data_IF_539763355688
#
_entry.id   IF_539763355688
#
_cell.length_a   1.000
_cell.length_b   1.000
_cell.length_c   1.000
_cell.angle_alpha   90.00
_cell.angle_beta   90.00
_cell.angle_gamma   90.00
#
_symmetry.space_group_name_H-M   'P 1'
#
loop_
_entity.id
_entity.type
_entity.pdbx_description
1 polymer ?
#
# COMPACT_ATOMS: atom_id res chain seq x y z
N UNK A 1 14.22 -20.56 24.73
CA UNK A 1 13.02 -20.85 24.22
C UNK A 1 12.40 -20.40 23.36
N UNK A 2 12.47 -20.32 21.94
CA UNK A 2 11.64 -19.59 21.00
C UNK A 2 10.29 -19.70 21.35
N UNK A 3 9.64 -18.59 21.71
CA UNK A 3 8.18 -17.98 21.84
C UNK A 3 7.65 -18.42 20.51
N UNK A 4 7.25 -18.99 20.26
CA UNK A 4 6.35 -19.36 18.66
C UNK A 4 4.86 -18.10 19.33
N UNK A 5 5.46 -17.22 18.44
CA UNK A 5 4.47 -16.46 18.10
C UNK A 5 3.42 -16.77 17.52
N UNK A 6 1.93 -16.63 18.41
CA UNK A 6 0.78 -16.91 17.46
C UNK A 6 0.19 -15.31 17.44
N UNK A 7 0.25 -15.07 15.94
CA UNK A 7 -0.05 -13.38 15.89
C UNK A 7 -1.39 -14.25 15.74
N UNK A 8 -2.17 -12.71 15.34
CA UNK A 8 -4.18 -13.63 15.01
C UNK A 8 -3.79 -13.72 13.42
N UNK A 9 -4.60 -14.47 12.71
CA UNK A 9 -4.74 -14.81 11.52
C UNK A 9 -6.04 -13.59 10.81
N UNK A 10 -6.04 -13.06 10.70
CA UNK A 10 -7.15 -12.21 9.69
C UNK A 10 -8.12 -12.99 9.35
N UNK A 11 -9.48 -12.85 10.55
CA UNK A 11 -9.93 -14.07 9.97
C UNK A 11 -11.84 -13.29 9.09
N UNK A 12 -12.59 -14.06 8.81
CA UNK A 12 -13.49 -13.97 8.21
C UNK A 12 -14.47 -12.45 8.47
N UNK A 13 -14.44 -12.95 9.84
CA UNK A 13 -15.38 -11.63 10.32
C UNK A 13 -14.68 -9.94 10.42
N UNK A 14 -13.70 -10.37 9.98
CA UNK A 14 -12.51 -8.99 10.03
C UNK A 14 -12.43 -8.67 8.72
N UNK A 15 -13.38 -8.90 7.46
CA UNK A 15 -13.38 -8.92 6.64
C UNK A 15 -14.80 -8.16 5.98
N UNK A 16 -14.71 -6.77 5.32
CA UNK A 16 -15.82 -6.39 5.08
C UNK A 16 -17.00 -7.24 4.82
N UNK A 17 -18.50 -6.83 5.46
CA UNK A 17 -19.40 -7.55 4.84
C UNK A 17 -20.22 -7.42 3.61
N UNK A 18 -20.88 -7.66 3.27
CA UNK A 18 -21.66 -7.55 1.90
C UNK A 18 -21.21 -6.93 1.11
N UNK A 19 -21.22 -6.12 -0.21
CA UNK A 19 -21.01 -5.51 -1.19
C UNK A 19 -20.04 -4.67 -1.05
N UNK A 20 -19.10 -4.15 -1.46
CA UNK A 20 -17.93 -3.24 -1.39
C UNK A 20 -18.60 -1.81 -1.66
N UNK A 21 -18.01 -0.58 -1.30
CA UNK A 21 -18.72 0.26 -2.12
C UNK A 21 -18.64 0.60 -3.08
N UNK A 22 -17.40 0.35 -3.75
CA UNK A 22 -17.31 0.45 -5.56
C UNK A 22 -18.21 -0.88 -6.24
N UNK A 23 -18.54 -1.87 -5.42
CA UNK A 23 -19.54 -2.67 -6.52
C UNK A 23 -21.15 -1.96 -6.38
N UNK A 24 -21.07 -1.28 -5.20
CA UNK A 24 -22.36 -0.69 -5.01
C UNK A 24 -22.66 0.17 -6.19
N UNK A 25 -21.21 1.36 -6.02
CA UNK A 25 -21.05 2.56 -7.32
C UNK A 25 -21.19 1.76 -8.77
N UNK A 26 -21.46 0.53 -8.90
CA UNK A 26 -20.81 -0.34 -10.37
C UNK A 26 -22.17 0.22 -10.77
N UNK A 27 -23.31 -0.04 -9.88
CA UNK A 27 -24.77 0.09 -10.06
C UNK A 27 -25.44 1.65 -10.38
N UNK A 28 -24.86 2.60 -10.72
CA UNK A 28 -25.05 4.03 -10.36
C UNK A 28 -25.34 4.25 -11.74
N UNK A 29 -26.48 5.30 -12.16
CA UNK A 29 -26.28 5.56 -13.60
C UNK A 29 -24.80 6.74 -13.81
N UNK A 30 -25.12 6.78 -15.22
CA UNK A 30 -23.71 7.52 -15.86
C UNK A 30 -24.42 8.69 -14.99
N UNK A 31 -25.75 9.51 -15.17
CA UNK A 31 -25.96 10.75 -14.34
C UNK A 31 -25.97 10.89 -12.94
N UNK A 32 -25.51 9.79 -12.02
CA UNK A 32 -25.69 10.11 -10.60
C UNK A 32 -24.52 9.83 -10.57
N UNK A 33 -23.45 9.52 -11.10
CA UNK A 33 -22.11 9.15 -10.71
C UNK A 33 -21.28 10.45 -11.30
N UNK A 34 -21.91 11.16 -12.44
CA UNK A 34 -21.66 12.36 -12.80
C UNK A 34 -21.93 14.10 -11.77
N UNK A 35 -22.96 13.11 -11.37
CA UNK A 35 -23.78 14.02 -10.11
C UNK A 35 -22.85 14.57 -9.17
N UNK A 36 -22.25 12.65 -8.15
CA UNK A 36 -21.32 13.09 -7.10
C UNK A 36 -20.19 13.57 -7.42
N UNK A 37 -19.02 13.08 -8.61
CA UNK A 37 -18.00 13.84 -8.99
C UNK A 37 -18.36 15.51 -9.21
N UNK A 38 -19.20 15.91 -9.42
CA UNK A 38 -19.24 17.71 -9.77
C UNK A 38 -19.39 17.61 -8.17
N UNK A 39 -20.26 16.75 -7.14
CA UNK A 39 -20.51 17.49 -6.12
C UNK A 39 -19.49 17.38 -5.07
N UNK A 40 -17.93 16.29 -4.89
CA UNK A 40 -17.01 15.92 -4.75
C UNK A 40 -15.98 17.14 -5.24
N UNK A 41 -15.88 17.64 -6.26
CA UNK A 41 -15.05 18.99 -6.94
C UNK A 41 -15.70 19.99 -6.08
N UNK A 42 -16.68 20.11 -6.30
CA UNK A 42 -17.72 21.54 -5.23
C UNK A 42 -16.78 21.51 -3.58
N UNK A 43 -17.02 20.31 -3.17
CA UNK A 43 -16.58 20.06 -1.91
C UNK A 43 -15.14 20.29 -1.70
N UNK A 44 -14.74 19.69 -2.64
CA UNK A 44 -12.90 19.96 -2.15
C UNK A 44 -12.63 20.88 -2.08
N UNK A 45 -12.89 22.26 -2.78
CA UNK A 45 -13.23 23.42 -3.18
C UNK A 45 -13.08 24.06 -1.96
N UNK A 46 -14.77 24.29 -1.46
CA UNK A 46 -15.35 24.82 -0.54
C UNK A 46 -14.87 24.34 1.05
N UNK A 47 -14.08 23.26 1.07
CA UNK A 47 -12.83 22.99 2.22
C UNK A 47 -11.62 23.00 2.36
N UNK A 48 -11.25 23.78 0.92
CA UNK A 48 -9.91 23.89 1.02
C UNK A 48 -9.29 22.61 1.57
N UNK A 49 -9.63 21.93 0.45
CA UNK A 49 -9.09 20.17 0.50
C UNK A 49 -8.69 19.65 -0.09
N UNK A 50 -7.80 18.89 -0.31
CA UNK A 50 -7.05 17.88 -1.93
C UNK A 50 -7.36 16.40 -1.26
N UNK A 51 -7.90 15.79 -2.30
CA UNK A 51 -7.72 14.37 -2.51
C UNK A 51 -6.42 13.95 -2.85
N UNK A 52 -5.92 12.97 -1.37
CA UNK A 52 -4.79 12.21 -2.40
C UNK A 52 -5.42 10.38 -2.23
N UNK A 53 -5.36 9.69 -3.61
CA UNK A 53 -5.71 8.31 -3.93
C UNK A 53 -4.58 7.48 -3.86
N UNK A 54 -4.63 6.25 -3.39
CA UNK A 54 -3.90 4.89 -3.65
C UNK A 54 -4.17 4.34 -5.23
N UNK A 55 -3.26 4.04 -5.55
CA UNK A 55 -3.38 3.12 -7.05
C UNK A 55 -4.58 1.72 -6.91
N UNK A 56 -4.57 1.38 -5.65
CA UNK A 56 -5.36 0.18 -5.49
C UNK A 56 -6.86 0.86 -5.25
N UNK A 57 -7.36 1.93 -5.29
CA UNK A 57 -8.82 2.54 -5.24
C UNK A 57 -9.05 2.70 -6.82
N UNK A 58 -11.11 2.63 -6.62
CA UNK A 58 -11.59 2.67 -8.07
C UNK A 58 -10.62 3.75 -8.93
N UNK A 59 -10.89 3.57 -10.24
CA UNK A 59 -10.13 4.27 -11.43
C UNK A 59 -10.78 5.85 -10.98
N UNK A 60 -12.38 6.08 -11.05
CA UNK A 60 -12.83 7.59 -10.45
C UNK A 60 -12.25 8.40 -9.50
N UNK A 61 -11.85 7.92 -8.60
CA UNK A 61 -11.11 8.14 -7.70
C UNK A 61 -10.04 8.60 -7.70
N UNK A 62 -9.14 7.86 -8.58
CA UNK A 62 -8.14 8.22 -8.87
C UNK A 62 -8.12 9.81 -10.18
N UNK A 63 -8.85 9.30 -11.25
CA UNK A 63 -9.16 10.66 -11.65
C UNK A 63 -9.56 11.25 -11.16
N UNK A 64 -10.69 11.59 -9.97
CA UNK A 64 -11.29 12.99 -9.47
C UNK A 64 -9.66 13.22 -8.11
N UNK A 65 -8.51 12.59 -8.02
CA UNK A 65 -7.73 12.94 -7.37
C UNK A 65 -6.82 14.16 -7.99
N UNK A 66 -6.71 13.47 -9.64
CA UNK A 66 -5.66 13.99 -10.14
C UNK A 66 -6.36 15.29 -10.84
N UNK A 67 -7.70 15.49 -11.46
CA UNK A 67 -8.36 16.60 -11.45
C UNK A 67 -8.58 17.82 -10.73
N UNK A 68 -8.91 17.61 -9.84
CA UNK A 68 -9.01 18.46 -8.43
C UNK A 68 -7.48 18.86 -7.78
N UNK A 69 -6.26 18.24 -8.57
CA UNK A 69 -5.20 19.33 -8.29
C UNK A 69 -4.37 17.86 -6.88
N UNK A 70 -4.76 17.04 -6.78
CA UNK A 70 -4.35 16.15 -5.72
C UNK A 70 -3.21 15.22 -6.44
N UNK A 71 -3.25 14.35 -6.01
CA UNK A 71 -2.58 12.71 -6.55
C UNK A 71 -2.56 11.13 -6.21
N UNK A 72 -2.30 10.45 -6.93
CA UNK A 72 -2.70 9.40 -6.82
C UNK A 72 -1.16 8.71 -6.66
N UNK A 73 -0.99 7.72 -5.74
CA UNK A 73 0.65 7.28 -5.43
C UNK A 73 0.45 6.01 -4.67
N UNK A 74 2.27 5.21 -4.46
CA UNK A 74 1.88 4.66 -3.48
C UNK A 74 2.02 5.38 -1.78
N UNK A 75 2.01 4.16 -1.08
CA UNK A 75 1.85 5.23 0.32
C UNK A 75 2.99 6.34 0.63
N UNK A 76 4.06 6.22 -0.14
CA UNK A 76 5.51 6.94 0.38
C UNK A 76 4.81 8.52 -0.21
N UNK A 77 4.66 8.51 -1.49
CA UNK A 77 4.26 9.64 -2.34
C UNK A 77 3.56 10.32 -1.97
N UNK A 78 2.24 9.45 -1.53
CA UNK A 78 1.38 9.84 -0.98
C UNK A 78 1.27 10.97 0.41
N UNK A 79 1.89 10.43 1.40
CA UNK A 79 2.61 10.99 2.44
C UNK A 79 3.09 12.27 2.54
N UNK A 80 4.37 12.06 1.51
CA UNK A 80 5.00 13.17 0.93
C UNK A 80 4.19 14.54 0.40
N UNK A 81 3.59 14.20 -0.67
CA UNK A 81 2.46 15.10 -0.99
C UNK A 81 1.10 15.96 -0.52
N UNK A 82 0.76 14.78 0.66
CA UNK A 82 0.42 15.56 1.64
C UNK A 82 0.77 16.56 2.93
N UNK A 83 2.04 16.41 2.95
CA UNK A 83 3.08 17.05 3.62
C UNK A 83 3.33 18.72 2.63
N UNK A 84 3.93 18.60 1.60
CA UNK A 84 3.82 19.72 0.26
C UNK A 84 2.95 20.19 0.16
N UNK A 85 1.72 19.99 0.12
CA UNK A 85 0.65 20.66 -0.24
C UNK A 85 0.17 21.94 0.82
N UNK A 86 -0.44 23.06 0.22
CA UNK A 86 -0.57 23.82 0.83
C UNK A 86 -2.26 23.83 2.00
N UNK A 87 -3.14 23.02 0.97
CA UNK A 87 -4.56 22.71 1.59
C UNK A 87 -4.53 22.22 3.20
N UNK A 88 -5.81 22.92 3.55
CA UNK A 88 -5.67 22.82 5.29
C UNK A 88 -5.93 21.30 5.61
N UNK A 89 -6.90 20.85 4.51
CA UNK A 89 -7.66 19.35 5.34
C UNK A 89 -6.96 18.62 3.46
N UNK A 90 -6.49 17.35 3.92
CA UNK A 90 -5.78 16.08 3.42
C UNK A 90 -7.38 14.79 3.46
N UNK A 91 -7.87 14.83 2.07
CA UNK A 91 -8.59 13.63 2.06
C UNK A 91 -7.67 12.59 1.39
N UNK A 92 -7.54 11.28 2.45
CA UNK A 92 -6.79 9.87 2.33
C UNK A 92 -8.05 9.47 1.93
N UNK A 93 -8.13 8.69 0.26
CA UNK A 93 -8.56 7.63 0.00
C UNK A 93 -7.74 6.24 -0.15
N UNK A 94 -8.06 5.56 0.82
CA UNK A 94 -6.90 4.52 0.84
C UNK A 94 -7.37 3.55 2.71
N UNK A 95 -6.28 3.04 2.83
CA UNK A 95 -6.61 2.39 4.50
C UNK A 95 -6.28 3.13 5.28
N UNK A 96 -6.84 2.83 6.85
CA UNK A 96 -6.40 3.85 7.38
C UNK A 96 -4.90 3.90 8.33
N UNK A 97 -3.77 2.78 8.25
CA UNK A 97 -2.86 3.09 8.81
C UNK A 97 -1.94 4.53 7.48
N UNK A 98 -2.62 4.99 6.09
CA UNK A 98 -1.99 5.59 5.25
C UNK A 98 -2.96 6.90 6.17
N UNK A 99 -3.79 7.27 6.33
CA UNK A 99 -4.03 8.32 7.22
C UNK A 99 -3.83 8.81 8.27
N UNK A 100 -3.64 8.22 9.02
CA UNK A 100 -2.36 7.96 10.75
C UNK A 100 -1.00 8.74 9.79
N UNK A 101 -0.68 7.75 9.20
CA UNK A 101 0.54 8.51 8.62
C UNK A 101 0.56 10.01 8.15
N UNK A 102 -0.45 10.01 7.31
CA UNK A 102 -0.91 11.52 6.85
C UNK A 102 -1.10 12.53 8.27
N UNK A 103 -1.84 12.09 8.82
CA UNK A 103 -2.28 13.15 10.05
C UNK A 103 -0.64 13.12 10.92
N UNK A 104 0.22 12.11 11.68
CA UNK A 104 1.66 11.89 12.14
C UNK A 104 2.36 13.05 11.13
N UNK A 105 2.24 13.53 10.20
CA UNK A 105 3.20 14.13 8.98
C UNK A 105 2.74 15.58 9.01
N UNK A 106 1.28 15.99 9.04
CA UNK A 106 0.82 17.30 9.04
C UNK A 106 -0.04 17.11 10.50
N UNK A 107 0.36 17.41 11.57
CA UNK A 107 -0.22 17.76 12.84
C UNK A 107 -1.38 19.16 12.82
N UNK A 108 -1.11 19.56 11.93
CA UNK A 108 -1.82 21.08 12.03
C UNK A 108 -3.42 21.10 10.66
N UNK A 109 -3.30 19.54 9.69
CA UNK A 109 -3.83 19.92 9.41
C UNK A 109 -5.27 18.95 9.24
N UNK A 110 -6.34 19.12 8.84
CA UNK A 110 -7.48 17.60 9.51
C UNK A 110 -7.29 16.81 8.46
N UNK A 111 -6.92 15.26 8.56
CA UNK A 111 -7.23 14.23 7.70
C UNK A 111 -8.18 13.77 8.00
N UNK A 112 -9.03 13.97 6.67
CA UNK A 112 -10.46 12.90 6.50
C UNK A 112 -10.53 11.53 5.64
N UNK A 113 -10.98 10.50 5.77
CA UNK A 113 -11.05 9.31 5.13
C UNK A 113 -12.08 9.31 4.48
N UNK A 114 -12.60 8.51 3.50
CA UNK A 114 -13.77 8.27 3.16
C UNK A 114 -14.76 7.62 3.92
N UNK A 115 -13.90 6.57 4.70
CA UNK A 115 -14.06 5.60 5.73
C UNK A 115 -13.21 5.36 6.74
N UNK A 116 -13.42 5.40 8.18
CA UNK A 116 -12.34 4.90 8.65
C UNK A 116 -12.53 3.23 8.92
N UNK A 117 -13.27 2.45 8.30
CA UNK A 117 -13.38 0.84 8.38
C UNK A 117 -12.50 0.39 7.52
N UNK A 118 -11.89 1.25 6.56
CA UNK A 118 -10.75 0.90 5.79
C UNK A 118 -9.38 -0.01 6.30
N UNK A 119 -9.59 -0.98 6.82
CA UNK A 119 -8.42 -1.73 7.97
C UNK A 119 -7.49 -1.96 6.84
N UNK A 120 -5.87 -2.70 7.28
CA UNK A 120 -5.57 -3.76 6.29
C UNK A 120 -5.14 -4.92 6.99
N UNK A 121 -4.61 -6.17 6.56
CA UNK A 121 -4.56 -7.05 6.57
C UNK A 121 -3.13 -7.14 7.71
N UNK A 122 -2.03 -6.31 6.92
CA UNK A 122 -0.97 -6.26 7.55
C UNK A 122 -1.00 -5.65 8.89
N UNK A 123 -1.79 -4.66 9.02
CA UNK A 123 -1.74 -3.66 10.47
C UNK A 123 -3.14 -5.24 11.37
N UNK A 124 -4.06 -5.50 11.10
CA UNK A 124 -4.88 -6.00 11.69
C UNK A 124 -3.85 -7.38 12.47
N UNK A 125 -2.94 -8.04 10.99
CA UNK A 125 -2.45 -9.25 11.75
C UNK A 125 -0.69 -8.69 12.36
N UNK A 126 -0.65 -7.49 12.99
CA UNK A 126 0.56 -6.72 13.55
C UNK A 126 0.06 -5.66 14.81
N UNK A 127 -1.13 -6.17 15.65
CA UNK A 127 -0.98 -5.64 16.90
C UNK A 127 0.01 -5.46 17.86
N UNK A 128 -0.05 -4.13 18.11
CA UNK A 128 1.04 -3.48 18.91
C UNK A 128 1.60 -3.53 20.08
N UNK A 129 0.44 -4.23 20.80
CA UNK A 129 1.10 -4.78 22.15
C UNK A 129 2.00 -6.28 22.21
N UNK A 130 1.71 -7.13 21.08
CA UNK A 130 2.60 -8.33 20.91
C UNK A 130 3.89 -7.80 20.00
N UNK A 131 3.80 -6.70 18.91
CA UNK A 131 4.86 -6.41 18.13
C UNK A 131 5.91 -6.39 19.29
N UNK A 132 5.33 -4.75 20.55
CA UNK A 132 6.51 -4.70 21.27
C UNK A 132 7.05 -5.42 21.98
N UNK A 133 6.16 -6.66 22.41
CA UNK A 133 6.88 -7.65 23.43
C UNK A 133 7.60 -8.26 22.26
N UNK A 134 6.89 -8.93 21.11
CA UNK A 134 8.04 -9.77 20.50
C UNK A 134 9.81 -8.28 20.00
N UNK A 135 9.46 -7.33 19.79
CA UNK A 135 10.85 -6.41 19.65
C UNK A 135 12.07 -6.20 21.46
N UNK A 136 10.52 -7.04 22.45
CA UNK A 136 11.68 -6.46 23.70
C UNK A 136 11.83 -7.63 24.40
N UNK A 137 11.96 -8.61 23.31
CA UNK A 137 12.33 -10.29 23.59
C UNK A 137 13.53 -10.10 22.53
N UNK A 138 13.78 -8.80 21.72
CA UNK A 138 14.97 -9.04 20.72
C UNK A 138 15.97 -7.93 20.61
N UNK A 139 16.45 -6.89 21.92
CA UNK A 139 16.91 -6.05 21.55
C UNK A 139 17.99 -5.46 21.50
N UNK A 140 18.50 -6.48 20.54
CA UNK A 140 20.20 -6.69 20.01
C UNK A 140 19.61 -6.27 18.11
N UNK A 141 18.40 -6.27 18.09
CA UNK A 141 17.98 -6.18 16.42
C UNK A 141 17.27 -4.87 16.53
N UNK A 142 17.93 -3.90 15.13
CA UNK A 142 17.16 -2.74 14.75
C UNK A 142 16.32 -3.06 14.08
N UNK A 143 14.54 -2.19 14.77
CA UNK A 143 13.28 -2.76 14.24
C UNK A 143 13.06 -1.59 13.26
N UNK A 144 13.18 -2.39 11.94
CA UNK A 144 12.35 -1.51 10.26
C UNK A 144 10.91 -2.31 10.17
N UNK A 145 10.20 -1.88 10.21
CA UNK A 145 8.85 -1.80 10.15
C UNK A 145 8.19 -1.37 8.61
N UNK A 146 7.22 -2.19 7.88
CA UNK A 146 6.55 -1.52 6.46
C UNK A 146 5.70 -1.07 6.97
N UNK A 147 5.37 0.55 6.07
CA UNK A 147 4.63 1.89 6.97
C UNK A 147 2.75 0.52 6.95
N UNK A 148 2.86 -0.38 6.23
CA UNK A 148 1.16 -0.67 6.56
C UNK A 148 1.36 -1.77 7.58
N UNK A 149 1.14 -0.58 9.33
CA UNK A 149 1.44 -0.72 10.07
C UNK A 149 0.49 0.15 11.01
N UNK A 150 -0.13 0.04 12.30
CA UNK A 150 -0.65 1.45 12.71
C UNK A 150 0.63 2.65 13.14
N UNK A 151 -0.23 3.22 14.05
CA UNK A 151 0.71 4.44 14.53
C UNK A 151 1.67 3.86 15.74
N UNK A 152 1.04 2.93 16.77
CA UNK A 152 1.91 2.71 17.42
C UNK A 152 2.63 1.50 17.47
N UNK A 153 2.78 0.96 16.02
CA UNK A 153 3.94 0.09 15.79
C UNK A 153 5.01 0.75 14.96
N UNK A 154 4.50 1.79 14.86
CA UNK A 154 5.58 2.95 13.96
C UNK A 154 6.32 3.44 15.49
N UNK A 155 5.57 3.86 16.60
CA UNK A 155 6.25 4.32 17.11
C UNK A 155 7.17 3.84 18.31
N UNK A 156 7.32 2.55 17.86
CA UNK A 156 7.84 1.36 18.32
C UNK A 156 9.37 0.73 17.58
N UNK A 157 9.33 1.63 16.23
CA UNK A 157 10.15 1.30 15.18
C UNK A 157 11.48 2.16 15.81
N UNK A 158 12.82 1.54 14.94
CA UNK A 158 13.71 2.44 14.72
C UNK A 158 13.50 3.39 12.98
N UNK A 159 12.91 2.17 12.42
CA UNK A 159 12.88 2.90 10.81
C UNK A 159 11.07 2.18 10.20
N UNK A 160 10.37 3.36 9.22
CA UNK A 160 9.34 2.86 8.52
C UNK A 160 10.22 2.31 7.05
N UNK A 161 9.56 1.89 6.50
CA UNK A 161 10.09 1.84 5.14
C UNK A 161 8.83 1.25 4.14
N UNK A 162 8.87 1.67 2.84
CA UNK A 162 8.06 1.03 1.75
C UNK A 162 8.50 -0.04 0.66
N UNK A 163 7.47 -0.75 0.09
CA UNK A 163 8.58 -1.72 -0.95
C UNK A 163 9.02 -0.66 -1.88
N UNK A 164 9.15 0.33 -1.87
CA UNK A 164 10.60 0.90 -3.25
C UNK A 164 11.71 1.15 -2.36
N UNK A 165 11.90 1.51 -1.12
CA UNK A 165 13.35 1.88 -0.45
C UNK A 165 13.88 0.80 0.84
N UNK A 166 12.89 -0.25 0.81
CA UNK A 166 13.22 -1.25 1.85
C UNK A 166 14.28 -1.90 1.60
N UNK A 167 14.82 -2.83 0.54
CA UNK A 167 16.34 -3.39 0.18
C UNK A 167 17.15 -1.97 0.56
N UNK A 168 17.27 -1.00 -0.10
CA UNK A 168 18.19 0.02 0.15
C UNK A 168 18.62 0.73 1.51
N UNK A 169 17.05 0.55 2.33
CA UNK A 169 17.20 0.52 4.05
C UNK A 169 17.99 -0.34 4.49
N UNK A 170 17.48 -1.70 4.41
CA UNK A 170 18.30 -2.93 4.98
C UNK A 170 19.65 -3.20 4.55
N UNK A 171 19.82 -2.55 3.34
CA UNK A 171 21.62 -3.15 3.17
C UNK A 171 22.28 -2.04 3.73
N UNK A 172 21.77 -0.33 3.56
CA UNK A 172 22.78 0.90 4.78
C UNK A 172 22.74 -0.49 5.94
N UNK A 173 21.39 -0.65 6.82
CA UNK A 173 21.56 -1.14 8.23
C UNK A 173 22.83 -2.18 8.27
N UNK A 174 23.01 -3.39 6.97
CA UNK A 174 23.45 -4.93 7.22
C UNK A 174 24.42 -4.35 6.77
N UNK A 175 25.33 -3.19 5.93
CA UNK A 175 26.75 -3.01 5.65
C UNK A 175 27.10 -2.06 7.17
N UNK A 176 26.43 -1.57 8.10
CA UNK A 176 27.10 -1.64 9.68
C UNK A 176 27.32 -2.30 10.52
N UNK A 177 26.66 -3.77 10.06
CA UNK A 177 26.62 -4.84 10.85
C UNK A 177 25.59 -5.10 11.93
N UNK A 178 24.07 -4.18 11.50
CA UNK A 178 22.83 -4.49 12.01
C UNK A 178 22.14 -5.46 11.77
N UNK A 179 21.75 -6.17 13.13
CA UNK A 179 20.36 -7.13 12.83
C UNK A 179 19.63 -6.98 12.65
N UNK A 180 18.60 -7.02 12.06
CA UNK A 180 17.49 -6.41 11.67
C UNK A 180 16.55 -7.27 12.31
N UNK A 181 14.77 -7.04 12.60
CA UNK A 181 13.67 -7.10 13.20
C UNK A 181 13.04 -6.63 12.09
N UNK A 182 12.64 -7.44 11.42
CA UNK A 182 11.40 -6.34 10.31
C UNK A 182 9.85 -7.39 10.28
N UNK A 183 8.87 -6.37 10.18
CA UNK A 183 7.40 -6.88 10.56
C UNK A 183 6.92 -5.67 9.55
N UNK A 184 5.18 -5.92 8.96
CA UNK A 184 4.60 -7.15 9.76
C UNK A 184 4.54 -8.03 8.39
N UNK A 185 5.08 -7.98 6.95
CA UNK A 185 5.18 -8.47 6.00
C UNK A 185 5.99 -9.68 5.46
N UNK A 186 6.16 -11.17 6.50
CA UNK A 186 7.29 -12.26 6.04
C UNK A 186 7.70 -12.36 4.59
N UNK A 187 6.64 -12.10 3.65
CA UNK A 187 6.87 -12.31 2.04
C UNK A 187 8.10 -11.13 1.86
N UNK A 188 7.58 -9.45 1.59
CA UNK A 188 8.76 -8.64 1.68
C UNK A 188 9.78 -9.00 2.30
N UNK A 189 9.75 -9.65 3.85
CA UNK A 189 10.69 -9.74 4.65
C UNK A 189 11.65 -10.54 4.11
N UNK A 190 11.70 -11.73 3.30
CA UNK A 190 11.77 -12.62 2.99
C UNK A 190 12.75 -12.32 1.50
N UNK A 191 12.31 -11.65 0.52
CA UNK A 191 12.66 -10.85 -0.25
C UNK A 191 13.77 -9.79 0.06
N UNK A 192 13.86 -8.83 1.35
CA UNK A 192 14.88 -8.22 1.69
C UNK A 192 15.90 -9.29 2.09
N UNK A 193 15.76 -10.17 2.69
CA UNK A 193 16.63 -10.77 3.14
C UNK A 193 17.78 -11.61 1.96
N UNK A 194 16.89 -12.67 1.36
CA UNK A 194 17.62 -12.46 0.03
C UNK A 194 18.36 -11.34 -0.82
N UNK A 195 17.60 -10.64 -1.06
CA UNK A 195 18.07 -9.44 -1.99
C UNK A 195 19.87 -8.98 -1.49
N UNK A 196 19.73 -8.74 -0.09
CA UNK A 196 20.75 -8.20 0.76
C UNK A 196 22.14 -8.83 1.79
N UNK A 197 21.50 -10.60 2.17
CA UNK A 197 21.97 -11.45 3.16
C UNK A 197 22.06 -10.92 4.03
N UNK A 198 20.88 -9.69 4.72
CA UNK A 198 21.00 -9.68 6.03
C UNK A 198 20.94 -10.39 7.25
N UNK A 199 21.51 -10.22 8.34
CA UNK A 199 20.27 -11.09 9.54
C UNK A 199 19.32 -10.73 9.73
N UNK A 200 18.33 -11.55 9.13
CA UNK A 200 16.72 -10.81 9.17
C UNK A 200 15.92 -11.94 10.24
N UNK A 201 15.27 -11.23 11.39
CA UNK A 201 14.18 -12.25 12.10
C UNK A 201 12.80 -11.17 11.72
N UNK A 202 11.69 -11.95 10.91
CA UNK A 202 10.69 -11.88 10.36
C UNK A 202 9.16 -12.21 11.56
N UNK A 203 8.87 -10.55 11.42
CA UNK A 203 7.18 -10.95 11.95
C UNK A 203 6.77 -11.96 11.13
N UNK A 204 5.74 -12.80 11.94
CA UNK A 204 5.13 -13.68 10.44
C UNK A 204 3.57 -13.15 9.83
N UNK A 205 3.68 -12.15 9.66
CA UNK A 205 2.35 -11.66 8.91
C UNK A 205 2.73 -11.73 7.43
N UNK A 206 1.17 -11.60 6.60
CA UNK A 206 1.16 -11.66 5.10
C UNK A 206 0.22 -10.91 5.06
N UNK A 207 -0.10 -10.49 3.54
CA UNK A 207 -0.89 -9.25 3.33
C UNK A 207 -2.25 -10.34 2.30
N UNK A 208 -3.32 -10.43 2.94
CA UNK A 208 -4.18 -11.29 2.24
C UNK A 208 -4.72 -11.09 0.91
N UNK A 209 -4.38 -10.35 -0.04
CA UNK A 209 -4.38 -9.82 -1.41
C UNK A 209 -2.70 -10.89 -2.12
N UNK A 210 -2.37 -10.53 -1.64
CA UNK A 210 -0.64 -10.86 -2.16
C UNK A 210 -0.52 -12.32 -1.88
N UNK A 211 -0.51 -12.86 -0.65
CA UNK A 211 -0.47 -14.33 -0.23
C UNK A 211 -1.59 -15.64 -1.31
N UNK A 212 -2.44 -14.97 -1.94
CA UNK A 212 -3.21 -15.37 -2.43
C UNK A 212 -2.38 -16.00 -3.80
N UNK A 213 -1.56 -15.11 -4.34
CA UNK A 213 -1.23 -15.91 -5.75
C UNK A 213 -0.43 -16.90 -5.02
N UNK A 214 -0.47 -18.05 -6.66
CA UNK A 214 -0.27 -18.93 -6.93
C UNK A 214 0.65 -19.66 -7.84
N UNK A 215 1.53 -20.16 -7.27
CA UNK A 215 2.75 -20.55 -8.46
C UNK A 215 1.99 -21.24 -10.02
N UNK A 216 1.28 -22.07 -9.56
CA UNK A 216 0.84 -23.25 -10.32
C UNK A 216 -0.30 -22.49 -11.37
N UNK A 217 -0.84 -21.27 -10.74
CA UNK A 217 -1.98 -20.61 -11.45
C UNK A 217 -1.06 -19.85 -12.12
N UNK A 218 0.04 -19.02 -12.15
CA UNK A 218 1.00 -17.96 -12.63
C UNK A 218 1.41 -18.83 -13.53
N UNK A 219 2.12 -20.39 -13.45
CA UNK A 219 2.91 -20.85 -14.72
C UNK A 219 1.98 -21.15 -15.50
N UNK A 220 0.73 -21.62 -15.24
CA UNK A 220 -0.41 -21.84 -16.47
C UNK A 220 -1.07 -20.12 -17.28
N UNK A 221 -0.92 -19.76 -16.84
CA UNK A 221 -1.13 -18.37 -17.47
C UNK A 221 0.11 -17.74 -18.28
N UNK A 222 1.42 -18.02 -17.79
CA UNK A 222 2.03 -17.82 -18.76
C UNK A 222 2.29 -18.87 -19.82
N UNK A 223 2.38 -19.66 -19.56
CA UNK A 223 1.93 -20.91 -21.04
C UNK A 223 1.07 -20.69 -21.88
N UNK A 224 0.01 -20.28 -21.62
CA UNK A 224 -1.02 -19.53 -22.66
C UNK A 224 -0.56 -18.11 -23.24
N UNK A 225 0.16 -17.57 -22.27
CA UNK A 225 0.99 -15.97 -22.60
C UNK A 225 2.54 -15.98 -22.99
N UNK A 226 3.09 -16.86 -23.62
CA UNK A 226 4.76 -17.45 -23.78
C UNK A 226 5.59 -16.07 -23.90
N UNK A 227 5.08 -14.80 -24.12
CA UNK A 227 5.59 -13.70 -24.91
C UNK A 227 5.09 -12.64 -23.60
N UNK A 228 4.52 -12.82 -22.84
CA UNK A 228 4.14 -11.99 -21.49
C UNK A 228 5.55 -11.84 -20.40
N UNK A 229 5.20 -10.49 -19.92
CA UNK A 229 6.37 -10.11 -19.01
C UNK A 229 5.23 -10.14 -17.56
N UNK A 230 6.17 -10.59 -16.78
CA UNK A 230 5.35 -11.29 -15.39
C UNK A 230 6.24 -10.07 -14.41
N UNK A 231 5.33 -9.39 -13.62
CA UNK A 231 5.57 -8.22 -12.75
C UNK A 231 4.89 -8.66 -11.52
N UNK A 232 5.38 -8.65 -10.22
CA UNK A 232 5.27 -9.28 -9.52
C UNK A 232 5.41 -7.80 -7.97
N UNK A 233 5.10 -8.05 -7.31
CA UNK A 233 4.33 -7.32 -6.12
C UNK A 233 5.54 -8.23 -4.71
N UNK A 234 6.76 -7.66 -4.14
CA UNK A 234 7.20 -8.19 -3.48
C UNK A 234 6.65 -8.94 -1.85
N UNK A 235 5.42 -8.36 -1.64
CA UNK A 235 4.33 -9.13 -0.76
C UNK A 235 3.99 -10.59 -0.98
N UNK A 236 4.40 -11.01 -2.49
CA UNK A 236 4.03 -12.18 -3.02
C UNK A 236 4.86 -13.49 -2.22
N UNK A 237 4.06 -14.58 -2.36
CA UNK A 237 4.69 -15.83 -1.58
C UNK A 237 6.08 -15.78 -2.64
N UNK A 238 7.20 -16.46 -2.41
CA UNK A 238 8.36 -16.75 -3.24
C UNK A 238 8.46 -17.81 -3.99
N UNK A 239 7.17 -18.70 -4.40
CA UNK A 239 7.11 -19.26 -5.45
C UNK A 239 6.66 -18.72 -6.61
N UNK A 240 6.06 -17.49 -6.48
CA UNK A 240 5.30 -16.22 -7.08
C UNK A 240 6.57 -15.57 -7.44
N UNK A 241 7.47 -14.88 -6.63
CA UNK A 241 8.54 -13.82 -6.88
C UNK A 241 9.57 -15.00 -8.29
N UNK A 242 9.75 -15.96 -7.90
CA UNK A 242 10.81 -16.34 -8.83
C UNK A 242 10.55 -16.85 -10.36
N UNK A 243 9.33 -16.53 -10.62
CA UNK A 243 8.29 -16.94 -12.23
C UNK A 243 8.55 -14.95 -12.41
N UNK A 244 9.03 -14.05 -11.33
CA UNK A 244 9.38 -12.25 -11.90
C UNK A 244 9.94 -11.94 -12.99
N UNK A 245 9.88 -11.58 -14.17
CA UNK A 245 10.88 -10.68 -14.88
C UNK A 245 11.04 -9.63 -14.17
N UNK A 246 10.22 -8.59 -13.28
CA UNK A 246 10.31 -7.56 -12.67
C UNK A 246 9.85 -8.07 -11.07
N UNK A 247 10.58 -8.09 -10.64
CA UNK A 247 9.90 -7.78 -8.50
C UNK A 247 9.84 -6.42 -8.22
N UNK A 248 8.87 -5.49 -7.65
CA UNK A 248 8.93 -4.16 -7.57
C UNK A 248 7.73 -3.41 -6.61
N UNK A 249 7.51 -2.06 -6.72
CA UNK A 249 6.91 -1.51 -5.84
C UNK A 249 5.68 -1.15 -6.60
N UNK A 250 4.38 -0.62 -6.48
CA UNK A 250 3.49 -0.47 -6.91
C UNK A 250 4.23 0.61 -8.71
N UNK A 251 4.76 1.84 -8.30
CA UNK A 251 5.06 2.81 -8.95
C UNK A 251 6.52 2.25 -9.79
N UNK A 252 7.21 1.49 -9.22
CA UNK A 252 8.25 0.42 -9.91
C UNK A 252 7.19 -0.13 -11.02
N UNK A 253 6.49 -1.16 -10.94
CA UNK A 253 5.78 -1.69 -11.93
C UNK A 253 4.87 -0.69 -12.75
N UNK A 254 4.14 0.41 -12.62
CA UNK A 254 3.83 1.22 -13.24
C UNK A 254 4.74 1.56 -14.37
N UNK A 255 6.28 2.08 -14.22
CA UNK A 255 7.38 2.52 -14.97
C UNK A 255 8.23 1.07 -15.65
N UNK A 256 7.71 -0.19 -15.30
CA UNK A 256 7.91 -1.48 -16.01
C UNK A 256 7.38 -1.48 -16.55
N UNK A 257 5.88 -1.57 -16.72
CA UNK A 257 4.99 -1.41 -18.20
C UNK A 257 5.23 -0.51 -19.19
N UNK A 258 5.28 0.96 -18.54
CA UNK A 258 5.51 1.52 -19.12
C UNK A 258 7.07 1.92 -20.30
N UNK A 259 8.10 0.96 -19.36
CA UNK A 259 9.32 1.33 -20.43
C UNK A 259 9.55 0.30 -21.03
N UNK A 260 9.30 -1.50 -20.38
CA UNK A 260 9.90 -2.32 -20.82
C UNK A 260 8.88 -2.81 -22.33
N UNK A 261 10.09 -3.22 -23.58
CA UNK A 261 9.80 -3.69 -24.74
C UNK A 261 8.74 -4.62 -24.47
N UNK A 262 7.24 -5.06 -24.25
CA UNK A 262 6.59 -5.92 -24.12
C UNK A 262 5.07 -5.45 -24.20
N UNK A 263 4.10 -6.28 -25.49
CA UNK A 263 2.65 -5.90 -25.44
C UNK A 263 1.97 -6.42 -24.52
N UNK A 264 2.26 -7.22 -23.68
CA UNK A 264 1.20 -8.05 -23.14
C UNK A 264 1.96 -8.03 -21.76
N UNK A 265 1.41 -7.93 -20.52
CA UNK A 265 1.75 -8.33 -18.87
C UNK A 265 1.04 -8.72 -17.91
N UNK A 266 1.55 -9.76 -17.11
CA UNK A 266 0.52 -10.71 -16.16
C UNK A 266 1.33 -9.76 -14.76
N UNK A 267 0.17 -9.19 -14.30
CA UNK A 267 0.47 -8.14 -13.11
C UNK A 267 0.17 -9.19 -11.66
N UNK A 268 0.79 -9.29 -11.20
CA UNK A 268 0.52 -9.88 -9.48
C UNK A 268 0.81 -9.03 -8.53
N UNK A 269 -0.51 -8.01 -8.63
CA UNK A 269 -0.99 -7.19 -7.01
C UNK A 269 -2.77 -7.05 -7.26
N UNK A 270 -2.34 -6.27 -6.73
CA UNK A 270 -3.88 -5.14 -6.53
C UNK A 270 -4.26 -4.65 -8.09
N UNK A 271 -5.63 -5.57 -8.40
CA UNK A 271 -5.85 -4.87 -9.74
C UNK A 271 -6.32 -3.20 -9.58
N UNK A 272 -6.47 -2.54 -8.74
CA UNK A 272 -6.74 -1.15 -9.09
C UNK A 272 -5.75 -0.82 -9.50
N UNK A 273 -4.61 -1.03 -9.73
CA UNK A 273 -3.26 -0.44 -10.35
C UNK A 273 -3.45 -0.52 -11.76
N UNK A 274 -4.07 -1.32 -12.60
CA UNK A 274 -4.72 -1.71 -14.08
C UNK A 274 -5.17 -0.14 -14.68
N UNK A 275 -5.58 0.98 -13.87
CA UNK A 275 -6.13 2.13 -14.14
C UNK A 275 -5.27 2.94 -14.69
N UNK A 276 -4.21 2.73 -13.94
CA UNK A 276 -3.01 3.77 -13.70
C UNK A 276 -2.05 3.54 -14.61
N UNK A 277 -1.70 2.40 -14.85
CA UNK A 277 -1.04 1.34 -16.25
C UNK A 277 -1.78 1.34 -17.63
N UNK A 278 -2.91 1.20 -17.82
CA UNK A 278 -3.65 1.73 -19.02
C UNK A 278 -3.60 2.94 -19.61
N UNK A 279 -3.25 4.12 -18.21
CA UNK A 279 -3.38 5.77 -18.88
C UNK A 279 -1.98 5.88 -19.27
N UNK A 280 -0.58 5.30 -18.57
CA UNK A 280 0.78 5.69 -18.79
C UNK A 280 0.82 4.83 -20.43
N UNK A 281 0.30 3.63 -19.93
CA UNK A 281 0.97 2.75 -21.43
C UNK A 281 -0.03 1.97 -21.93
N UNK A 282 -1.14 3.08 -22.88
CA UNK A 282 -2.17 2.89 -23.89
C UNK A 282 -1.59 1.87 -24.44
N UNK A 283 -2.41 0.86 -25.35
CA UNK A 283 -2.92 0.12 -25.98
C UNK A 283 -2.07 -1.74 -25.61
N UNK A 284 -1.68 -1.11 -24.47
CA UNK A 284 -0.57 -2.61 -23.37
C UNK A 284 -1.29 -3.46 -23.41
N UNK A 285 -1.82 -5.15 -23.34
CA UNK A 285 -2.54 -6.14 -22.61
C UNK A 285 -2.05 -6.26 -20.86
N UNK A 286 -3.30 -6.21 -20.04
CA UNK A 286 -2.65 -6.14 -18.81
C UNK A 286 -3.51 -7.34 -17.86
N UNK A 287 -2.91 -8.05 -17.76
CA UNK A 287 -3.42 -9.17 -17.86
C UNK A 287 -3.27 -9.77 -16.18
N UNK A 288 -4.54 -10.32 -15.21
CA UNK A 288 -4.19 -9.87 -14.11
C UNK A 288 -3.88 -11.61 -13.59
N UNK A 289 -2.79 -11.67 -12.94
CA UNK A 289 -2.50 -13.31 -12.42
C UNK A 289 -3.29 -13.50 -11.28
N UNK A 290 -3.46 -14.67 -11.32
CA UNK A 290 -4.56 -15.78 -10.83
C UNK A 290 -4.15 -15.62 -9.43
N UNK A 291 -5.37 -15.93 -8.33
CA UNK A 291 -5.69 -15.99 -7.31
C UNK A 291 -5.56 -17.31 -6.40
N UNK A 292 -6.00 -18.05 -7.25
CA UNK A 292 -6.53 -19.60 -7.10
C UNK A 292 -6.34 -20.42 -8.10
N UNK A 293 -5.90 -21.85 -7.02
CA UNK A 293 -6.01 -22.76 -8.09
C UNK A 293 -6.74 -23.08 -9.49
N UNK A 294 -6.32 -23.68 -10.64
CA UNK A 294 -7.52 -24.39 -11.64
C UNK A 294 -8.44 -25.07 -10.83
N UNK A 295 -9.55 -24.25 -11.01
CA UNK A 295 -10.80 -25.11 -10.76
C UNK A 295 -11.54 -24.23 -9.62
N UNK A 296 -11.09 -22.49 -8.86
CA UNK A 296 -11.73 -21.94 -8.80
C UNK A 296 -12.62 -20.70 -9.53
N UNK A 297 -13.60 -20.69 -9.17
CA UNK A 297 -15.08 -19.95 -9.58
C UNK A 297 -14.96 -18.48 -9.64
N UNK A 298 -14.31 -17.91 -9.35
CA UNK A 298 -13.61 -16.86 -8.65
C UNK A 298 -12.78 -16.14 -9.96
N UNK A 299 -12.51 -16.16 -10.87
CA UNK A 299 -11.34 -15.63 -11.57
C UNK A 299 -10.66 -14.18 -11.42
N UNK A 300 -10.91 -13.23 -10.43
CA UNK A 300 -10.48 -11.93 -10.16
C UNK A 300 -10.88 -11.81 -8.24
N UNK A 301 -9.63 -12.20 -7.59
CA UNK A 301 -9.89 -11.69 -5.85
C UNK A 301 -8.51 -11.15 -5.94
N UNK A 302 -7.67 -11.03 -6.78
CA UNK A 302 -6.59 -9.49 -6.68
C UNK A 302 -7.31 -8.16 -6.26
N UNK A 303 -8.21 -8.20 -5.48
CA UNK A 303 -8.59 -6.84 -5.01
C UNK A 303 -8.81 -6.60 -3.63
N UNK A 304 -8.08 -5.70 -2.89
CA UNK A 304 -7.99 -5.35 -1.51
C UNK A 304 -9.57 -5.14 -1.15
N UNK A 305 -9.70 -5.98 -0.10
CA UNK A 305 -11.60 -5.27 0.51
C UNK A 305 -11.90 -4.61 0.82
N UNK A 306 -10.79 -4.03 1.59
CA UNK A 306 -10.87 -2.90 2.36
C UNK A 306 -10.53 -1.59 1.13
N UNK A 307 -9.21 -2.02 0.66
CA UNK A 307 -8.99 -0.77 -0.66
C UNK A 307 -10.43 -0.02 -1.86
N UNK A 308 -11.53 -1.71 -2.15
CA UNK A 308 -12.66 -1.23 -2.20
C UNK A 308 -13.58 -0.41 -1.51
N UNK A 309 -13.70 -0.26 -0.53
CA UNK A 309 -14.62 0.47 0.43
C UNK A 309 -14.14 2.09 0.64
N UNK A 310 -13.29 2.71 -0.60
CA UNK A 310 -13.30 3.89 -1.07
C UNK A 310 -14.36 3.84 -2.26
N UNK A 311 -15.10 4.85 -2.04
CA UNK A 311 -15.80 5.26 -3.29
C UNK A 311 -15.97 6.61 -3.21
N UNK A 312 -16.86 7.34 -4.70
CA UNK A 312 -17.11 8.82 -4.31
C UNK A 312 -18.58 9.03 -3.64
N UNK A 313 -19.43 8.15 -3.41
CA UNK A 313 -20.38 8.09 -2.27
C UNK A 313 -20.20 8.33 -0.87
N UNK A 314 -19.42 7.76 -0.62
CA UNK A 314 -18.63 8.09 1.01
C UNK A 314 -17.56 9.18 0.99
N UNK A 315 -16.73 9.30 0.39
CA UNK A 315 -16.24 10.29 -0.12
C UNK A 315 -17.01 11.79 -0.17
N UNK A 316 -17.86 12.02 -0.51
CA UNK A 316 -19.16 13.23 -0.53
C UNK A 316 -19.63 13.38 0.65
N UNK A 317 -20.02 12.05 1.26
CA UNK A 317 -20.78 12.23 2.46
C UNK A 317 -19.73 12.49 3.91
N UNK A 318 -18.41 12.28 3.36
CA UNK A 318 -17.26 12.68 4.43
C UNK A 318 -17.18 14.16 4.40
N UNK A 319 -16.83 14.77 3.38
CA UNK A 319 -17.09 16.30 3.31
C UNK A 319 -17.97 16.68 3.41
N UNK A 320 -18.89 16.24 3.18
CA UNK A 320 -20.51 17.26 3.57
C UNK A 320 -20.67 17.64 4.85
N UNK A 321 -20.51 16.27 5.69
CA UNK A 321 -20.74 16.15 7.48
C UNK A 321 -19.19 16.55 8.15
N UNK A 322 -18.05 16.48 7.55
CA UNK A 322 -16.66 16.95 8.49
C UNK A 322 -16.72 15.50 9.02
N UNK A 323 -17.17 14.23 8.74
CA UNK A 323 -16.70 13.12 9.32
C UNK A 323 -15.52 12.79 9.19
N UNK A 324 -15.02 11.09 9.84
CA UNK A 324 -14.09 9.94 9.27
C UNK A 324 -12.60 10.85 9.44
N UNK A 325 -12.52 11.79 10.75
CA UNK A 325 -10.96 12.57 10.96
C UNK A 325 -10.46 11.35 11.44
N UNK A 326 -9.15 11.69 10.68
CA UNK A 326 -8.03 10.33 11.94
C UNK A 326 -7.68 11.18 12.73
N UNK A 327 -7.54 10.64 13.76
CA UNK A 327 -6.93 11.36 15.12
C UNK A 327 -5.49 10.17 15.81
N UNK A 328 -4.95 11.22 16.28
CA UNK A 328 -3.57 10.15 16.64
C UNK A 328 -3.16 10.65 17.82
N UNK A 329 -3.12 9.88 19.00
CA UNK A 329 -2.43 10.38 20.45
C UNK A 329 -0.90 10.78 20.32
N UNK A 330 -1.18 12.24 20.59
CA UNK A 330 0.01 13.15 20.55
C UNK A 330 1.50 12.66 20.87
N UNK A 331 1.39 12.05 21.77
CA UNK A 331 2.75 10.84 21.95
C UNK A 331 3.20 10.06 20.94
N UNK A 332 2.26 9.29 20.61
CA UNK A 332 2.38 8.30 20.15
C UNK A 332 3.11 8.71 18.33
N UNK A 333 1.89 9.97 17.97
CA UNK A 333 2.63 10.69 17.11
C UNK A 333 4.02 11.64 16.70
N UNK A 334 4.08 11.70 18.07
CA UNK A 334 5.60 12.75 18.30
C UNK A 334 7.11 11.21 18.25
N UNK A 335 6.45 9.73 18.43
CA UNK A 335 7.67 9.00 18.88
C UNK A 335 7.89 8.35 17.02
N UNK A 336 6.71 8.17 16.35
CA UNK A 336 6.67 7.92 15.27
C UNK A 336 6.96 8.56 14.07
N UNK A 337 6.62 9.59 14.40
CA UNK A 337 7.84 10.81 13.23
C UNK A 337 8.96 10.58 13.06
N UNK A 338 9.67 9.87 14.32
CA UNK A 338 11.01 9.97 14.32
C UNK A 338 11.46 8.92 12.83
N UNK A 339 11.19 7.72 13.25
CA UNK A 339 11.09 6.44 12.11
C UNK A 339 10.29 7.12 10.17
N UNK A 340 9.22 7.89 10.91
CA UNK A 340 9.12 8.43 9.28
C UNK A 340 10.00 9.66 8.86
N UNK A 341 10.15 10.25 9.29
CA UNK A 341 11.16 11.23 9.00
C UNK A 341 11.87 10.85 8.41
N UNK A 342 12.89 10.14 9.59
CA UNK A 342 13.87 8.94 8.89
C UNK A 342 13.90 8.23 7.38
N UNK A 343 12.75 7.60 6.73
CA UNK A 343 12.37 7.17 5.68
C UNK A 343 12.57 8.03 4.60
N UNK A 344 11.71 9.57 4.89
CA UNK A 344 11.66 10.54 4.05
C UNK A 344 13.19 11.39 3.75
N UNK A 345 13.79 11.59 4.74
CA UNK A 345 14.96 11.75 4.26
C UNK A 345 16.00 10.81 3.80
N UNK A 346 15.90 9.42 4.00
CA UNK A 346 16.65 8.72 3.31
C UNK A 346 16.18 8.75 1.15
N UNK A 347 15.16 8.14 1.70
CA UNK A 347 14.17 8.34 -0.05
C UNK A 347 14.87 9.61 -0.57
N UNK A 348 14.95 11.06 -0.08
CA UNK A 348 15.18 11.90 -1.26
C UNK A 348 16.60 12.10 -1.24
N UNK A 349 17.72 11.30 -0.14
CA UNK A 349 19.25 11.56 -0.16
C UNK A 349 19.22 10.30 -1.47
N UNK A 350 18.45 9.13 -1.97
CA UNK A 350 18.64 8.49 -3.13
C UNK A 350 18.47 9.04 -4.20
N UNK A 351 17.33 9.41 -3.85
CA UNK A 351 17.08 10.56 -5.48
C UNK A 351 18.05 11.22 -6.10
N UNK A 352 18.68 12.20 -5.38
CA UNK A 352 19.53 12.77 -4.98
C UNK A 352 21.07 12.18 -5.80
N UNK A 353 21.09 10.80 -5.30
CA UNK A 353 22.45 9.76 -5.51
C UNK A 353 22.11 9.81 -6.76
N UNK A 354 20.87 8.83 -7.27
CA UNK A 354 20.55 8.69 -8.23
C UNK A 354 20.60 9.50 -9.66
N UNK A 355 20.00 10.87 -9.16
CA UNK A 355 20.35 11.86 -10.19
C UNK A 355 21.70 12.69 -10.57
N UNK A 356 23.06 12.23 -9.36
CA UNK A 356 24.04 13.05 -9.68
C UNK A 356 24.98 11.97 -9.88
N UNK A 357 24.61 10.74 -10.58
CA UNK A 357 25.17 10.23 -10.99
C UNK A 357 24.82 9.57 -12.74
N UNK A 358 24.10 10.47 -13.23
CA UNK A 358 24.05 10.73 -14.37
C UNK A 358 24.57 11.38 -15.40
#
# INVERSE_FOLDING_TARGET
>A
MDATITIPEVTEDQLPEGPSVEERERALSETEREALVARAKALLTERDAVLVAHYYTSGELQDLAEETGGHVADSLEMARFGHEHPASTLVVAGVRFMGETAKILNPEKRVLMPTLEAECSLDLGCPADQFREFCDAHPDRTVVVYANTSAEVKARADWVVTSSIAVDVVRHLHERGEKILFGPDKHLGHYIEKATGADMLLWPGSCVVHDHFKREGLEALMAENPEAKVLVHPESPEGVIELADMVGSTTQMIEAVKDMEADTFIIATDRGIFHKMAEVAPGKTLLEAPSAGAGATCRSCAHCPWMAMNGLSNLVSTLENGTNEIHVDPETARKAMIPLKRMLDFSEERKRRLQGSS
#
